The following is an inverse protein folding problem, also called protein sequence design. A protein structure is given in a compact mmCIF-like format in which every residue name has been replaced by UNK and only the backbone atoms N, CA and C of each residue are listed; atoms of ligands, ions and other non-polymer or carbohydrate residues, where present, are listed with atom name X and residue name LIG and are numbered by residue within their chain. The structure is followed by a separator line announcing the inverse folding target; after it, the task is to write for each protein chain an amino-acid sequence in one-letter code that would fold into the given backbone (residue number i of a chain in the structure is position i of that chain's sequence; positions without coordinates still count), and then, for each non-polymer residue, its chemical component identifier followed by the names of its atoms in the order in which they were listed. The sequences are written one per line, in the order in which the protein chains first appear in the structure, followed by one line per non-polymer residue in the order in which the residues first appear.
data_IF_544959078434
#
_entry.id   IF_544959078434
#
_cell.length_a   1.000
_cell.length_b   1.000
_cell.length_c   1.000
_cell.angle_alpha   90.00
_cell.angle_beta   90.00
_cell.angle_gamma   90.00
#
_symmetry.space_group_name_H-M   'P 1'
#
loop_
_entity.id
_entity.type
_entity.pdbx_description
1 polymer ?
#
# COMPACT_ATOMS: atom_id res chain seq x y z
N UNK A 1 25.26 -19.74 -14.61
CA UNK A 1 25.88 -20.07 -13.38
C UNK A 1 25.77 -18.63 -12.73
N UNK A 2 24.79 -18.73 -11.45
CA UNK A 2 25.50 -17.62 -10.67
C UNK A 2 26.38 -17.34 -10.05
N UNK A 3 26.59 -16.19 -10.69
CA UNK A 3 28.40 -15.63 -9.99
C UNK A 3 27.97 -15.17 -8.52
N UNK A 4 28.35 -15.91 -7.72
CA UNK A 4 27.90 -16.26 -5.89
C UNK A 4 29.32 -15.55 -5.20
N UNK A 5 30.14 -14.56 -5.95
CA UNK A 5 31.17 -13.52 -5.62
C UNK A 5 30.69 -12.49 -5.36
N UNK A 6 29.52 -11.86 -5.27
CA UNK A 6 29.17 -10.53 -5.56
C UNK A 6 28.29 -10.19 -3.89
N UNK A 7 28.20 -11.03 -3.18
CA UNK A 7 27.79 -11.01 -1.90
C UNK A 7 28.65 -10.41 -0.80
N UNK A 8 28.93 -8.87 -0.90
CA UNK A 8 28.97 -7.88 0.72
C UNK A 8 28.58 -9.00 1.78
N UNK A 9 29.66 -9.30 2.97
CA UNK A 9 29.61 -9.54 4.01
C UNK A 9 28.67 -8.69 5.11
N UNK A 10 27.38 -9.37 5.38
CA UNK A 10 27.03 -8.70 6.56
C UNK A 10 25.33 -7.85 5.75
N UNK A 11 24.40 -6.90 6.84
CA UNK A 11 23.06 -6.58 6.29
C UNK A 11 22.98 -5.72 5.50
N UNK A 12 22.55 -5.93 4.37
CA UNK A 12 22.29 -4.86 3.25
C UNK A 12 20.57 -3.68 3.90
N UNK A 13 21.09 -2.59 3.80
CA UNK A 13 19.97 -1.89 4.33
C UNK A 13 19.67 -1.19 3.52
N UNK A 14 18.68 -0.69 2.76
CA UNK A 14 17.78 -0.36 1.72
C UNK A 14 17.24 1.09 2.49
N UNK A 15 18.05 2.09 1.63
CA UNK A 15 17.08 3.59 2.11
C UNK A 15 16.17 3.92 0.75
N UNK A 16 14.96 3.16 0.73
CA UNK A 16 14.14 3.11 -0.58
C UNK A 16 13.11 3.16 -0.31
N UNK A 17 12.06 4.04 -0.81
CA UNK A 17 10.48 4.04 0.09
C UNK A 17 9.95 2.50 -0.37
N UNK A 18 10.63 1.62 -0.75
CA UNK A 18 10.42 0.18 -0.85
C UNK A 18 10.45 -0.33 -2.00
N UNK A 19 11.17 -1.64 -2.44
CA UNK A 19 10.98 -2.22 -1.23
C UNK A 19 12.00 -1.88 -0.31
N UNK A 20 12.09 -2.57 1.32
CA UNK A 20 12.49 -2.03 2.24
C UNK A 20 12.90 -3.44 3.38
N UNK A 21 13.87 -3.36 4.17
CA UNK A 21 14.24 -4.58 4.80
C UNK A 21 13.39 -4.90 6.00
N UNK A 22 13.00 -5.65 5.73
CA UNK A 22 11.70 -6.72 6.56
C UNK A 22 12.63 -6.94 8.19
N UNK A 23 11.92 -6.70 9.13
CA UNK A 23 12.65 -7.30 10.35
C UNK A 23 12.52 -8.79 10.53
N UNK A 24 13.48 -8.88 11.38
CA UNK A 24 13.37 -10.19 12.05
C UNK A 24 12.43 -11.22 12.22
N UNK A 25 11.86 -10.54 13.17
CA UNK A 25 10.43 -10.95 13.88
C UNK A 25 9.44 -10.98 12.95
N UNK A 26 8.87 -10.20 11.92
CA UNK A 26 8.37 -10.60 10.74
C UNK A 26 8.38 -11.59 10.13
N UNK A 27 9.66 -11.67 9.29
CA UNK A 27 10.18 -13.06 8.59
C UNK A 27 9.93 -14.48 9.58
N UNK A 28 10.03 -14.21 10.45
CA UNK A 28 10.07 -15.28 11.85
C UNK A 28 8.37 -16.03 11.48
N UNK A 29 7.63 -14.62 12.03
CA UNK A 29 6.05 -14.74 11.40
C UNK A 29 5.54 -15.43 10.11
N UNK A 30 6.20 -14.72 9.13
CA UNK A 30 5.70 -15.28 7.78
C UNK A 30 6.38 -16.85 7.21
N UNK A 31 7.33 -17.28 8.35
CA UNK A 31 7.96 -18.53 8.20
C UNK A 31 7.36 -19.78 8.85
N UNK A 32 5.86 -19.09 9.62
CA UNK A 32 5.21 -20.36 10.24
C UNK A 32 4.52 -20.99 9.41
N UNK A 33 4.84 -22.35 10.00
CA UNK A 33 3.61 -23.84 8.94
C UNK A 33 2.56 -23.23 8.66
N UNK A 34 2.06 -23.57 7.31
CA UNK A 34 0.86 -23.27 7.36
C UNK A 34 -0.14 -24.14 7.77
N UNK A 35 -1.16 -23.29 7.91
CA UNK A 35 -2.51 -24.09 9.43
C UNK A 35 -3.93 -23.96 8.23
N UNK A 36 -4.91 -25.11 8.30
CA UNK A 36 -6.20 -25.01 7.54
C UNK A 36 -6.86 -23.55 8.01
N UNK A 37 -7.05 -22.73 6.93
CA UNK A 37 -7.76 -21.59 6.76
C UNK A 37 -9.12 -21.92 7.21
N UNK A 38 -9.65 -23.19 6.83
CA UNK A 38 -11.34 -23.38 7.70
C UNK A 38 -11.02 -24.17 9.03
N UNK A 39 -10.37 -24.02 9.41
CA UNK A 39 -9.95 -24.44 11.04
C UNK A 39 -10.32 -23.32 12.20
N UNK A 40 -10.04 -23.53 13.09
CA UNK A 40 -10.97 -23.00 14.66
C UNK A 40 -9.37 -22.07 15.14
N UNK A 41 -8.17 -22.64 14.61
CA UNK A 41 -6.86 -21.80 14.70
C UNK A 41 -6.83 -20.59 14.06
N UNK A 42 -7.45 -20.81 12.86
CA UNK A 42 -7.25 -19.89 11.67
C UNK A 42 -8.32 -18.65 12.26
N UNK A 43 -9.48 -19.36 12.09
CA UNK A 43 -10.43 -17.99 12.70
C UNK A 43 -10.18 -17.34 14.19
N UNK A 44 -9.70 -17.94 15.28
CA UNK A 44 -9.11 -17.11 16.03
C UNK A 44 -7.56 -16.16 15.98
N UNK A 45 -6.65 -16.82 14.94
CA UNK A 45 -6.06 -15.61 14.76
C UNK A 45 -6.21 -14.95 13.90
N UNK A 46 -7.20 -14.88 12.78
CA UNK A 46 -8.06 -13.51 12.06
C UNK A 46 -8.64 -12.70 13.00
N UNK A 47 -9.68 -13.23 14.20
CA UNK A 47 -9.77 -12.30 14.92
C UNK A 47 -9.19 -11.03 15.69
N UNK A 48 -8.14 -12.05 16.03
CA UNK A 48 -6.83 -11.56 16.79
C UNK A 48 -6.34 -10.43 15.58
N UNK A 49 -5.84 -10.44 14.63
CA UNK A 49 -5.29 -9.67 13.29
C UNK A 49 -6.15 -8.64 13.24
N UNK A 50 -7.95 -8.94 13.03
CA UNK A 50 -8.63 -7.76 12.91
C UNK A 50 -8.90 -7.10 14.00
N UNK A 51 -8.66 -7.31 14.94
CA UNK A 51 -8.83 -6.19 16.46
C UNK A 51 -7.41 -5.79 16.62
N UNK A 52 -6.29 -5.95 15.98
CA UNK A 52 -4.97 -5.11 15.75
C UNK A 52 -4.58 -4.28 15.59
N UNK A 53 -5.45 -4.40 13.96
CA UNK A 53 -5.57 -3.69 12.74
C UNK A 53 -6.59 -2.29 13.47
N UNK A 54 -7.70 -2.78 13.42
CA UNK A 54 -8.27 -1.34 14.28
C UNK A 54 -7.81 -0.67 15.06
N UNK A 55 -6.66 -1.00 16.32
CA UNK A 55 -6.04 0.00 17.05
C UNK A 55 -4.63 0.85 16.02
N UNK A 56 -4.28 0.26 15.11
CA UNK A 56 -3.62 0.65 14.37
C UNK A 56 -4.30 2.11 13.55
N UNK A 57 -5.46 1.88 13.07
CA UNK A 57 -6.18 2.76 12.37
C UNK A 57 -7.04 3.26 13.69
N UNK A 58 -6.90 3.31 14.62
CA UNK A 58 -7.73 4.26 15.84
C UNK A 58 -9.30 4.35 15.53
N UNK A 59 -9.70 2.91 15.47
CA UNK A 59 -11.18 2.98 14.92
C UNK A 59 -11.77 1.50 15.37
N UNK A 60 -12.99 1.74 15.92
CA UNK A 60 -14.28 0.56 16.36
C UNK A 60 -14.72 0.07 14.96
N UNK A 61 -14.54 0.40 13.96
CA UNK A 61 -15.48 0.42 12.67
C UNK A 61 -14.53 -0.55 12.19
N UNK A 62 -15.54 -1.82 11.26
CA UNK A 62 -14.84 -2.65 10.44
C UNK A 62 -13.60 -2.55 9.60
N UNK A 63 -12.25 -3.01 10.02
CA UNK A 63 -11.30 -2.78 8.80
C UNK A 63 -11.44 -3.90 7.80
N UNK A 64 -11.44 -4.07 6.79
CA UNK A 64 -11.27 -5.14 5.23
C UNK A 64 -9.81 -5.35 4.97
N UNK A 65 -9.18 -6.57 4.89
CA UNK A 65 -8.44 -6.86 4.16
C UNK A 65 -8.40 -7.03 2.52
N UNK A 66 -8.08 -7.01 1.74
CA UNK A 66 -7.91 -6.83 0.81
C UNK A 66 -6.77 -7.70 0.06
N UNK A 67 -7.09 -8.26 -0.89
CA UNK A 67 -5.88 -9.26 -1.41
C UNK A 67 -4.71 -8.41 -2.61
N UNK A 68 -4.43 -7.34 -2.06
CA UNK A 68 -4.30 -6.71 -3.26
C UNK A 68 -2.92 -5.38 -2.87
N UNK A 69 -2.35 -4.79 -3.91
CA UNK A 69 -1.34 -3.56 -3.15
C UNK A 69 -2.49 -2.27 -3.01
N UNK A 70 -1.26 -1.17 -2.70
CA UNK A 70 -1.91 0.16 -1.97
C UNK A 70 -3.42 0.69 -2.92
N UNK A 71 -3.08 0.20 -4.86
CA UNK A 71 -3.91 0.70 -5.42
C UNK A 71 -4.81 0.23 -5.67
N UNK A 72 -5.10 -1.10 -5.11
CA UNK A 72 -6.39 -1.30 -4.85
C UNK A 72 -7.14 -1.26 -3.89
N UNK A 73 -6.30 -0.71 -2.74
CA UNK A 73 -7.03 0.35 -1.48
C UNK A 73 -7.90 1.58 -1.80
N UNK A 74 -6.66 2.04 -3.15
CA UNK A 74 -7.45 3.71 -3.26
C UNK A 74 -8.52 3.53 -4.54
N UNK A 75 -8.79 2.26 -4.92
CA UNK A 75 -9.72 2.07 -5.43
C UNK A 75 -10.94 1.46 -5.08
N UNK A 76 -11.18 1.04 -4.09
CA UNK A 76 -11.81 0.34 -3.18
C UNK A 76 -12.48 1.56 -2.34
N UNK A 77 -11.95 2.61 -1.66
CA UNK A 77 -11.88 3.79 -1.68
C UNK A 77 -12.85 4.77 -2.26
N UNK A 78 -12.71 5.04 -3.77
CA UNK A 78 -13.41 5.89 -4.47
C UNK A 78 -14.46 5.24 -4.95
N UNK A 79 -14.27 4.04 -5.16
CA UNK A 79 -16.02 3.20 -5.12
C UNK A 79 -16.71 3.04 -4.66
N UNK A 80 -16.34 3.07 -3.64
CA UNK A 80 -17.65 2.66 -2.42
C UNK A 80 -17.75 3.80 -1.67
N UNK A 81 -17.67 4.92 -1.73
CA UNK A 81 -17.42 6.63 -1.54
C UNK A 81 -18.12 7.32 -1.94
N UNK A 82 -17.95 7.44 -3.75
CA UNK A 82 -18.17 7.93 -4.49
C UNK A 82 -18.80 7.68 -5.52
N UNK A 83 -19.87 7.99 -6.75
CA UNK A 83 -20.70 7.71 -7.49
C UNK A 83 -19.87 8.53 -9.15
N UNK A 84 -20.16 8.19 -9.92
CA UNK A 84 -19.60 8.56 -11.30
C UNK A 84 -20.03 10.29 -11.40
N UNK A 85 -19.39 10.81 -12.03
CA UNK A 85 -19.90 12.80 -11.98
C UNK A 85 -19.94 13.04 -10.18
N UNK A 86 -19.55 12.50 -9.50
CA UNK A 86 -19.21 13.44 -7.98
C UNK A 86 -17.81 13.65 -8.20
N UNK A 87 -17.79 15.18 -7.42
CA UNK A 87 -15.97 15.74 -7.43
C UNK A 87 -15.64 15.09 -6.48
N UNK A 88 -13.84 14.94 -6.87
CA UNK A 88 -13.29 14.77 -5.73
C UNK A 88 -12.08 15.49 -5.61
N UNK A 89 -11.27 16.10 -4.67
CA UNK A 89 -10.64 17.31 -4.30
C UNK A 89 -9.33 16.06 -4.06
N UNK A 90 -8.18 17.01 -4.89
CA UNK A 90 -7.01 15.34 -4.82
C UNK A 90 -5.80 16.93 -5.03
N UNK A 91 -4.44 16.25 -4.38
CA UNK A 91 -3.34 17.17 -4.29
C UNK A 91 -2.21 16.45 -5.17
N UNK A 92 -1.45 17.40 -5.89
CA UNK A 92 -0.42 16.59 -6.49
C UNK A 92 0.71 16.68 -5.47
N UNK A 93 0.98 15.73 -5.04
CA UNK A 93 2.56 15.15 -3.91
C UNK A 93 2.78 14.33 -4.66
N UNK A 94 3.39 14.09 -5.93
CA UNK A 94 3.97 13.06 -6.81
C UNK A 94 3.29 11.95 -7.66
N UNK A 95 3.84 11.23 -7.99
CA UNK A 95 3.90 9.82 -9.21
C UNK A 95 2.64 9.36 -8.68
N UNK A 96 2.14 8.97 -7.45
CA UNK A 96 1.53 7.97 -6.99
C UNK A 96 -0.17 8.92 -6.86
N UNK A 97 -0.12 10.51 -6.87
CA UNK A 97 -1.21 11.25 -6.60
C UNK A 97 -1.67 11.31 -8.09
N UNK A 98 -0.74 11.10 -9.19
CA UNK A 98 -1.04 11.31 -10.69
C UNK A 98 -2.00 9.87 -11.18
N UNK A 99 -0.97 8.87 -10.34
CA UNK A 99 -2.00 7.15 -10.70
C UNK A 99 -3.55 7.49 -10.09
N UNK A 100 -4.03 7.94 -8.94
CA UNK A 100 -5.17 8.12 -8.02
C UNK A 100 -5.79 8.90 -8.69
N UNK A 101 -5.16 9.89 -9.35
CA UNK A 101 -6.32 10.71 -10.31
C UNK A 101 -6.72 10.21 -11.00
N UNK A 102 -5.71 9.51 -12.26
CA UNK A 102 -6.05 8.94 -13.25
C UNK A 102 -7.18 7.64 -13.21
N UNK A 103 -6.88 7.17 -12.17
CA UNK A 103 -8.03 5.84 -11.51
C UNK A 103 -9.42 6.92 -11.10
N UNK A 104 -9.04 8.19 -10.68
CA UNK A 104 -10.43 8.81 -10.25
C UNK A 104 -11.51 9.06 -11.78
N UNK A 105 -10.69 9.24 -12.39
CA UNK A 105 -10.99 9.88 -13.77
C UNK A 105 -11.65 8.29 -14.75
N UNK A 106 -11.20 7.34 -14.82
CA UNK A 106 -11.76 6.17 -15.05
C UNK A 106 -12.27 5.60 -14.28
N UNK A 107 -13.05 5.79 -13.12
CA UNK A 107 -14.10 5.43 -12.62
C UNK A 107 -15.71 6.11 -13.00
N UNK A 108 -14.97 7.26 -13.95
CA UNK A 108 -16.26 8.91 -13.82
C UNK A 108 -16.34 9.18 -13.28
N UNK A 109 -15.23 9.88 -12.32
CA UNK A 109 -15.17 10.76 -11.15
C UNK A 109 -14.46 11.94 -11.84
N UNK A 110 -14.73 13.06 -11.30
CA UNK A 110 -14.14 14.85 -11.48
C UNK A 110 -13.38 14.99 -10.94
N UNK A 111 -11.96 14.84 -11.10
CA UNK A 111 -10.92 15.39 -10.09
C UNK A 111 -10.48 16.68 -10.37
N UNK A 112 -10.61 17.48 -8.91
CA UNK A 112 -10.00 18.90 -8.98
C UNK A 112 -8.30 18.76 -7.86
N UNK A 113 -7.50 18.53 -9.60
CA UNK A 113 -6.61 18.11 -9.01
C UNK A 113 -5.46 19.45 -8.79
N UNK A 114 -5.26 19.94 -7.43
CA UNK A 114 -4.09 20.92 -7.31
C UNK A 114 -2.87 20.37 -6.92
N UNK A 115 -1.89 21.29 -7.67
CA UNK A 115 -0.70 21.26 -7.89
C UNK A 115 0.05 22.38 -6.69
N UNK A 116 0.60 21.68 -6.05
CA UNK A 116 1.54 22.34 -4.96
C UNK A 116 2.66 23.65 -5.48
N UNK A 117 2.31 24.88 -5.52
CA UNK A 117 3.10 26.02 -6.03
C UNK A 117 4.83 25.38 -5.66
N UNK A 118 5.35 25.96 -7.00
CA UNK A 118 6.83 25.74 -7.27
C UNK A 118 6.96 24.11 -7.60
N UNK A 119 6.06 23.11 -7.64
CA UNK A 119 6.44 21.78 -8.64
C UNK A 119 5.76 22.14 -9.10
N UNK A 120 6.63 21.83 -10.44
CA UNK A 120 6.06 21.64 -11.91
C UNK A 120 5.52 19.59 -11.77
N UNK A 121 4.14 20.04 -12.66
CA UNK A 121 3.25 18.90 -12.72
C UNK A 121 4.22 17.81 -13.36
N UNK A 122 4.84 16.55 -13.39
CA UNK A 122 5.60 15.64 -13.36
C UNK A 122 7.01 15.76 -13.23
N UNK A 123 7.83 16.76 -12.31
CA UNK A 123 9.55 16.55 -12.02
C UNK A 123 8.97 15.10 -11.47
N UNK A 124 9.88 14.10 -12.10
CA UNK A 124 10.06 12.81 -12.41
C UNK A 124 11.20 13.24 -11.26
N UNK A 125 11.35 12.94 -9.92
CA UNK A 125 12.66 12.14 -9.55
C UNK A 125 13.38 11.42 -10.24
N UNK A 126 14.36 11.93 -10.82
CA UNK A 126 15.61 11.75 -11.82
C UNK A 126 15.75 10.42 -10.96
N UNK A 127 15.97 9.33 -11.45
CA UNK A 127 16.67 8.11 -10.44
C UNK A 127 18.27 8.43 -10.68
N UNK A 128 18.83 8.10 -9.59
CA UNK A 128 20.21 8.68 -9.84
C UNK A 128 20.67 7.32 -10.34
N UNK A 129 21.71 7.33 -11.69
CA UNK A 129 22.15 6.49 -12.31
C UNK A 129 22.94 5.75 -11.45
#
# INVERSE_FOLDING_TARGET
MLKLDFHPAGRHFLQIPGPSPVPDRILRAISYPTIDHRGPEFGALGVKVLAGIRKIFKTEHPVVIYPASGTGAWEAALSNTLSPGDTVLMFETGHFATLWQKMAEKLGLRPEFLGLPGIEAGAAVSRPT
#
